data_IF_371877800490
#
_entry.id   IF_371877800490
#
_cell.length_a   1.000
_cell.length_b   1.000
_cell.length_c   1.000
_cell.angle_alpha   90.00
_cell.angle_beta   90.00
_cell.angle_gamma   90.00
#
_symmetry.space_group_name_H-M   'P 1'
#
loop_
_entity.id
_entity.type
_entity.pdbx_description
1 polymer ?
#
# COMPACT_ATOMS: atom_id res chain seq x y z
N UNK A 1 10.08 -9.39 3.97
CA UNK A 1 9.75 -7.65 4.41
C UNK A 1 8.65 -8.27 5.10
N UNK A 2 8.79 -6.86 6.55
CA UNK A 2 7.34 -7.33 7.46
C UNK A 2 5.94 -6.90 7.41
N UNK A 3 5.98 -5.88 6.47
CA UNK A 3 4.66 -5.31 5.87
C UNK A 3 4.35 -5.77 4.38
N UNK A 4 4.82 -6.63 3.77
CA UNK A 4 4.15 -7.31 2.44
C UNK A 4 3.21 -7.18 2.59
N UNK A 5 2.77 -8.52 2.84
CA UNK A 5 0.99 -8.15 2.87
C UNK A 5 0.09 -6.84 3.23
N UNK A 6 0.82 -5.99 4.18
CA UNK A 6 0.04 -4.87 4.10
C UNK A 6 0.13 -4.02 3.35
N UNK A 7 1.16 -3.71 2.17
CA UNK A 7 1.59 -3.35 1.23
C UNK A 7 0.22 -3.63 0.42
N UNK A 8 0.20 -4.73 -0.11
CA UNK A 8 -0.89 -5.43 -0.91
C UNK A 8 -1.96 -5.03 -0.37
N UNK A 9 -2.65 -4.89 0.92
CA UNK A 9 -4.25 -4.73 1.68
C UNK A 9 -4.61 -3.38 1.35
N UNK A 10 -3.48 -2.63 1.32
CA UNK A 10 -3.60 -0.95 1.11
C UNK A 10 -3.88 -0.95 -0.57
N UNK A 11 -3.60 -1.54 -1.43
CA UNK A 11 -3.55 -1.19 -2.86
C UNK A 11 -2.21 -1.30 -3.44
N UNK A 12 -1.20 -1.19 -2.62
CA UNK A 12 0.35 -0.83 -2.91
C UNK A 12 1.02 -1.97 -3.92
N UNK A 13 0.20 -2.03 -4.86
CA UNK A 13 0.45 -2.93 -6.60
C UNK A 13 -0.14 -2.43 -7.53
N UNK A 14 0.61 -2.18 -8.74
CA UNK A 14 -0.22 -1.31 -10.01
C UNK A 14 -1.19 -2.44 -10.57
N UNK A 15 -1.58 -3.32 -10.31
CA UNK A 15 -2.77 -4.29 -10.73
C UNK A 15 -3.94 -4.55 -9.52
N UNK A 16 -3.80 -3.75 -8.26
CA UNK A 16 -5.11 -4.05 -7.50
C UNK A 16 -4.80 -2.37 -7.20
N UNK A 17 -6.81 -2.43 -6.96
CA UNK A 17 -6.82 -0.95 -5.23
C UNK A 17 -6.97 -2.22 -3.97
N UNK A 18 -7.00 -0.84 -3.17
CA UNK A 18 -6.94 -1.52 -1.55
C UNK A 18 -8.37 -2.27 -1.10
N UNK A 19 -8.01 -3.15 -0.17
CA UNK A 19 -8.79 -4.35 0.36
C UNK A 19 -9.05 -5.44 -0.25
N UNK A 20 -7.63 -5.78 -1.08
CA UNK A 20 -8.06 -6.69 -2.28
C UNK A 20 -8.52 -6.76 -3.64
N UNK A 21 -9.28 -5.34 -3.90
CA UNK A 21 -10.18 -5.26 -5.04
C UNK A 21 -9.32 -5.09 -6.17
N UNK A 22 -9.67 -5.58 -7.14
CA UNK A 22 -9.30 -5.60 -8.10
C UNK A 22 -9.53 -4.28 -9.24
N UNK A 23 -8.30 -4.18 -10.08
CA UNK A 23 -8.17 -2.93 -10.34
C UNK A 23 -9.26 -2.11 -11.66
N UNK A 24 -9.43 -3.26 -12.38
CA UNK A 24 -9.79 -3.98 -13.74
C UNK A 24 -11.19 -4.70 -13.29
N UNK A 25 -12.03 -4.55 -12.59
CA UNK A 25 -13.32 -5.03 -12.45
C UNK A 25 -13.98 -3.67 -11.89
N UNK A 26 -15.22 -3.19 -12.63
CA UNK A 26 -16.15 -2.39 -12.39
C UNK A 26 -16.89 -2.01 -11.38
N UNK A 27 -17.05 -3.38 -11.12
CA UNK A 27 -18.04 -3.37 -9.30
C UNK A 27 -16.95 -2.82 -8.24
N UNK A 28 -15.82 -3.32 -8.05
CA UNK A 28 -14.68 -2.68 -7.63
C UNK A 28 -14.23 -1.67 -7.64
N UNK A 29 -13.85 -1.02 -8.62
CA UNK A 29 -13.88 0.45 -8.93
C UNK A 29 -14.87 1.14 -8.37
N UNK A 30 -16.06 1.06 -8.52
CA UNK A 30 -17.32 1.78 -8.36
C UNK A 30 -17.47 1.51 -6.49
N UNK A 31 -17.59 0.46 -6.09
CA UNK A 31 -17.34 0.62 -4.74
C UNK A 31 -16.69 1.30 -3.89
N UNK A 32 -14.98 1.48 -4.31
CA UNK A 32 -13.67 2.01 -4.02
C UNK A 32 -13.98 4.03 -4.28
N UNK A 33 -14.71 4.12 -5.49
CA UNK A 33 -14.87 5.20 -5.71
C UNK A 33 -16.24 5.92 -4.90
N UNK A 34 -17.18 5.02 -4.44
CA UNK A 34 -18.21 5.27 -3.70
C UNK A 34 -17.28 5.37 -2.63
N UNK A 35 -16.84 4.84 -1.97
CA UNK A 35 -16.24 4.70 -0.42
C UNK A 35 -15.77 5.65 0.05
N UNK A 36 -14.62 6.43 -0.69
CA UNK A 36 -13.63 7.81 -0.62
C UNK A 36 -14.63 8.66 -1.52
N UNK A 37 -15.62 8.93 -2.28
CA UNK A 37 -16.36 9.65 -2.49
C UNK A 37 -15.72 10.13 -4.02
N UNK A 38 -14.55 9.79 -4.50
CA UNK A 38 -13.58 10.38 -5.30
C UNK A 38 -14.17 10.41 -6.35
N UNK A 39 -14.15 11.60 -7.48
CA UNK A 39 -14.29 11.81 -8.79
C UNK A 39 -13.75 11.02 -9.73
N UNK A 40 -12.62 10.27 -9.57
CA UNK A 40 -12.20 9.35 -10.05
C UNK A 40 -11.57 8.35 -9.64
N UNK A 41 -11.17 6.85 -10.62
CA UNK A 41 -10.25 5.84 -9.83
C UNK A 41 -9.69 5.35 -11.25
N UNK A 42 -7.98 4.92 -10.88
CA UNK A 42 -7.97 3.72 -11.38
C UNK A 42 -8.49 2.99 -12.51
N UNK A 43 -8.82 2.70 -13.77
CA UNK A 43 -9.62 2.02 -14.24
C UNK A 43 -8.84 0.69 -15.14
N UNK A 44 -7.30 0.65 -15.01
CA UNK A 44 -6.23 -0.30 -15.69
C UNK A 44 -5.30 -0.18 -14.84
N UNK A 45 -4.77 -1.74 -14.65
CA UNK A 45 -3.19 -2.07 -13.99
C UNK A 45 -2.33 -0.89 -14.77
N UNK A 46 -1.37 -0.52 -13.62
CA UNK A 46 -0.34 0.74 -14.01
C UNK A 46 0.93 -0.73 -14.61
N UNK A 47 2.01 0.34 -14.47
CA UNK A 47 2.98 -0.49 -15.46
C UNK A 47 3.68 -1.45 -13.54
N UNK A 48 4.26 -2.29 -14.28
CA UNK A 48 5.60 -2.72 -13.60
C UNK A 48 6.81 -1.92 -12.83
N UNK A 49 7.24 -2.64 -11.95
CA UNK A 49 8.33 -1.29 -11.71
C UNK A 49 9.54 -1.62 -12.89
N UNK A 50 10.06 -2.21 -13.82
CA UNK A 50 10.55 -2.40 -14.91
C UNK A 50 10.28 -1.91 -15.81
N UNK A 51 8.80 -1.78 -16.08
CA UNK A 51 8.35 -1.12 -17.61
C UNK A 51 7.94 0.21 -17.47
N UNK A 52 8.05 0.22 -15.50
CA UNK A 52 7.73 1.87 -15.52
C UNK A 52 8.70 2.62 -15.55
N UNK A 53 10.23 2.46 -15.43
CA UNK A 53 11.16 2.95 -16.35
C UNK A 53 11.44 2.87 -17.67
N UNK A 54 10.85 2.21 -18.50
CA UNK A 54 11.00 1.93 -20.04
C UNK A 54 10.17 2.93 -20.01
N UNK A 55 8.68 3.15 -19.65
CA UNK A 55 8.08 4.23 -19.99
C UNK A 55 8.58 5.73 -19.57
N UNK A 56 8.84 5.74 -18.80
CA UNK A 56 10.17 7.07 -18.45
C UNK A 56 10.74 7.57 -19.72
N UNK A 57 11.63 6.82 -19.83
CA UNK A 57 12.73 7.06 -20.93
C UNK A 57 12.36 7.08 -21.97
N UNK A 58 10.58 6.89 -22.65
CA UNK A 58 10.44 6.73 -23.67
C UNK A 58 9.66 8.26 -23.86
N UNK A 59 9.21 8.68 -22.68
CA UNK A 59 8.93 10.33 -22.11
C UNK A 59 7.45 10.30 -21.93
N UNK A 60 7.06 8.92 -21.85
CA UNK A 60 5.24 8.59 -21.72
C UNK A 60 5.16 9.06 -19.76
N UNK A 61 6.24 8.69 -19.23
CA UNK A 61 5.76 9.06 -17.47
C UNK A 61 7.03 10.54 -17.64
N UNK A 62 5.96 11.31 -16.93
CA UNK A 62 6.86 12.49 -16.87
C UNK A 62 7.02 12.97 -15.59
N UNK A 63 6.41 12.55 -14.42
CA UNK A 63 6.94 12.58 -13.22
C UNK A 63 6.92 11.25 -12.25
N UNK A 64 7.96 10.97 -11.56
CA UNK A 64 8.36 9.92 -10.91
C UNK A 64 7.97 10.21 -9.02
N UNK A 65 7.40 9.36 -8.25
CA UNK A 65 8.01 9.54 -6.73
C UNK A 65 8.05 8.62 -6.03
N UNK A 66 9.40 8.49 -5.93
CA UNK A 66 10.21 7.12 -5.36
C UNK A 66 9.92 7.30 -3.79
N UNK A 67 9.22 6.36 -3.19
CA UNK A 67 9.52 6.67 -1.54
C UNK A 67 9.65 4.94 -1.03
N UNK A 68 11.09 5.36 -0.06
CA UNK A 68 11.47 4.09 0.77
C UNK A 68 11.97 2.51 -0.30
N UNK A 69 12.34 2.99 -1.14
CA UNK A 69 13.02 2.52 -2.08
C UNK A 69 14.76 2.86 -2.36
N UNK A 70 15.43 2.09 -3.73
CA UNK A 70 16.58 2.75 -3.98
C UNK A 70 16.67 2.13 -5.79
N UNK A 71 15.83 1.96 -6.48
CA UNK A 71 15.49 1.79 -7.56
C UNK A 71 17.48 1.30 -8.41
N UNK A 72 17.97 2.57 -8.11
CA UNK A 72 19.30 2.53 -8.51
C UNK A 72 20.19 1.40 -7.79
N UNK A 73 19.59 1.20 -6.93
CA UNK A 73 20.41 -0.27 -6.20
C UNK A 73 19.56 -1.81 -6.33
N UNK A 74 18.41 -1.60 -6.50
CA UNK A 74 17.25 -2.54 -6.03
C UNK A 74 16.99 -3.23 -7.72
N UNK A 75 17.19 -2.50 -8.99
CA UNK A 75 16.38 -3.10 -10.14
C UNK A 75 17.49 -3.37 -10.67
N UNK A 76 17.38 -4.18 -12.07
CA UNK A 76 18.51 -4.69 -12.86
C UNK A 76 18.71 -3.50 -13.94
N UNK A 77 19.87 -3.54 -14.52
CA UNK A 77 19.94 -2.84 -15.60
C UNK A 77 20.48 -1.36 -15.03
N UNK A 78 21.11 -1.32 -14.04
CA UNK A 78 21.27 0.08 -13.47
C UNK A 78 21.48 1.44 -14.76
N UNK A 79 22.20 1.65 -15.73
CA UNK A 79 22.56 2.00 -16.58
C UNK A 79 21.34 2.47 -17.40
N UNK A 80 20.10 1.75 -17.47
CA UNK A 80 18.68 2.01 -17.69
C UNK A 80 17.71 2.67 -16.72
N UNK A 81 18.07 2.52 -15.55
CA UNK A 81 17.09 3.32 -14.83
C UNK A 81 17.49 4.82 -14.34
N UNK A 82 19.43 4.74 -14.56
CA UNK A 82 20.18 5.87 -14.34
C UNK A 82 19.40 7.04 -15.65
N UNK A 83 19.60 6.35 -17.00
CA UNK A 83 19.23 7.14 -18.29
C UNK A 83 17.80 7.89 -17.83
N UNK A 84 16.72 6.69 -17.60
CA UNK A 84 15.93 7.05 -17.12
C UNK A 84 15.25 7.87 -16.00
N UNK A 85 15.80 8.58 -14.92
CA UNK A 85 15.74 9.12 -14.03
C UNK A 85 16.40 10.57 -14.87
N UNK A 86 17.18 10.64 -15.49
CA UNK A 86 17.95 11.63 -16.00
C UNK A 86 16.82 12.21 -17.04
N UNK A 87 16.24 11.71 -17.59
CA UNK A 87 15.04 11.80 -18.47
C UNK A 87 13.87 12.57 -18.15
N UNK A 88 13.24 12.15 -16.91
CA UNK A 88 12.55 12.18 -16.36
C UNK A 88 12.00 14.11 -16.03
N UNK A 89 10.99 14.44 -16.14
CA UNK A 89 10.95 15.98 -16.25
C UNK A 89 11.06 16.44 -14.71
N UNK A 90 10.20 14.91 -13.71
CA UNK A 90 10.10 15.48 -11.90
C UNK A 90 10.30 14.21 -11.45
N UNK A 91 11.86 14.22 -10.56
CA UNK A 91 11.95 13.02 -9.87
C UNK A 91 12.08 13.90 -8.22
N UNK A 92 10.88 12.73 -8.07
CA UNK A 92 10.59 13.25 -6.44
C UNK A 92 11.06 11.93 -5.39
N UNK A 93 11.68 12.01 -4.17
CA UNK A 93 12.32 11.04 -3.86
C UNK A 93 11.75 11.66 -1.81
N UNK A 94 11.29 10.06 -1.52
CA UNK A 94 11.21 10.56 -0.02
C UNK A 94 12.07 9.09 1.04
N UNK A 95 13.19 10.01 1.45
CA UNK A 95 14.18 8.45 1.79
C UNK A 95 14.40 8.95 3.34
N UNK A 96 14.61 8.26 4.05
CA UNK A 96 15.53 8.27 5.75
C UNK A 96 16.71 7.81 5.24
N UNK A 97 17.74 8.04 4.34
CA UNK A 97 18.87 8.05 3.91
C UNK A 97 19.33 9.32 2.92
N UNK A 98 20.10 10.36 3.77
CA UNK A 98 20.69 11.50 3.10
C UNK A 98 21.28 11.38 1.85
N UNK A 99 22.16 10.22 1.51
CA UNK A 99 23.14 10.03 0.46
C UNK A 99 22.24 8.22 -0.01
N UNK A 100 21.53 8.24 -0.44
CA UNK A 100 21.04 7.24 -1.54
C UNK A 100 21.23 7.34 -2.65
N UNK A 101 21.31 6.24 -3.88
CA UNK A 101 22.10 6.60 -4.93
C UNK A 101 20.77 7.40 -5.68
N UNK A 102 19.49 6.64 -5.94
CA UNK A 102 18.29 7.59 -6.21
C UNK A 102 18.24 9.01 -5.80
N UNK A 103 18.59 8.97 -5.01
CA UNK A 103 18.79 11.01 -4.15
C UNK A 103 19.40 11.37 -4.97
N UNK A 104 20.36 11.32 -5.81
CA UNK A 104 21.44 12.05 -6.76
C UNK A 104 20.67 12.54 -8.23
N UNK A 105 19.44 12.02 -8.21
CA UNK A 105 18.71 12.46 -9.37
C UNK A 105 17.46 13.09 -9.08
N UNK A 106 17.31 13.64 -7.65
CA UNK A 106 16.34 14.51 -6.68
C UNK A 106 16.00 15.42 -7.39
N UNK A 107 15.15 16.10 -7.82
CA UNK A 107 14.76 17.47 -8.23
C UNK A 107 13.96 17.82 -6.85
N UNK A 108 13.04 17.01 -6.32
CA UNK A 108 12.29 17.18 -4.55
C UNK A 108 12.85 16.24 -3.85
N UNK A 109 13.36 16.55 -2.65
CA UNK A 109 14.10 15.69 -1.71
C UNK A 109 13.17 15.80 -0.16
N UNK A 110 12.38 14.69 0.27
CA UNK A 110 11.27 14.46 1.27
C UNK A 110 11.95 13.77 2.19
N UNK A 111 12.78 14.58 3.96
CA UNK A 111 13.62 13.62 4.53
C UNK A 111 12.30 12.81 5.29
N UNK A 112 12.06 11.21 4.85
CA UNK A 112 11.61 10.49 5.67
C UNK A 112 11.84 10.02 6.72
N UNK A 113 10.83 9.39 7.82
CA UNK A 113 11.78 8.38 8.98
C UNK A 113 11.62 6.82 8.69
N UNK A 114 12.70 7.06 9.81
CA UNK A 114 13.34 4.91 9.63
C UNK A 114 12.42 4.33 10.34
N UNK A 115 12.53 2.73 10.20
CA UNK A 115 11.41 2.43 10.94
C UNK A 115 11.47 2.21 12.23
N UNK A 116 12.10 2.63 12.88
CA UNK A 116 11.79 3.04 14.45
C UNK A 116 11.56 3.94 15.01
N UNK A 117 11.13 5.20 14.29
CA UNK A 117 10.46 6.24 14.05
C UNK A 117 8.98 6.33 13.60
N UNK A 118 8.91 5.22 13.28
CA UNK A 118 7.36 4.99 12.82
C UNK A 118 6.54 4.47 13.59
N UNK A 119 4.83 4.95 13.55
CA UNK A 119 3.95 4.44 14.80
C UNK A 119 3.00 4.28 13.11
N UNK A 120 2.29 3.11 13.46
CA UNK A 120 1.38 2.56 12.31
C UNK A 120 1.02 1.05 12.63
N UNK A 121 0.48 0.14 11.68
CA UNK A 121 0.30 -1.24 11.97
C UNK A 121 1.20 -1.51 10.70
N UNK A 122 1.84 -2.97 10.57
CA UNK A 122 1.78 -4.23 9.65
C UNK A 122 1.55 -5.03 9.59
N UNK A 123 1.03 -5.81 8.87
CA UNK A 123 0.68 -6.85 8.61
C UNK A 123 1.52 -7.91 7.85
N UNK A 124 2.20 -9.20 8.10
CA UNK A 124 2.90 -10.06 7.71
C UNK A 124 2.42 -10.89 6.77
N UNK A 125 3.01 -12.27 6.27
CA UNK A 125 2.58 -13.02 5.72
C UNK A 125 1.65 -13.94 5.97
N UNK A 126 1.50 -14.20 7.41
CA UNK A 126 0.70 -14.95 7.89
C UNK A 126 -1.03 -14.34 7.98
N UNK A 127 -0.77 -13.41 7.97
CA UNK A 127 -2.21 -11.89 7.43
C UNK A 127 -2.31 -11.44 8.95
N UNK A 128 -1.27 -11.19 9.76
CA UNK A 128 -1.06 -11.55 10.87
C UNK A 128 -0.66 -9.67 11.14
N UNK A 129 -2.16 -8.92 11.15
CA UNK A 129 -1.70 -7.34 12.11
C UNK A 129 -0.99 -7.25 13.05
N UNK A 130 0.27 -6.21 13.39
CA UNK A 130 0.74 -5.73 14.73
C UNK A 130 0.90 -4.40 14.63
N UNK A 131 0.88 -3.58 16.20
CA UNK A 131 0.96 -1.86 15.85
C UNK A 131 2.56 -1.83 15.90
N UNK A 132 3.11 -1.12 14.79
CA UNK A 132 4.13 -0.60 14.99
C UNK A 132 4.37 0.93 16.26
N UNK A 133 5.34 0.81 16.84
CA UNK A 133 5.55 2.10 17.59
C UNK A 133 6.74 2.31 17.48
N UNK A 134 6.85 3.64 17.68
CA UNK A 134 7.94 4.40 17.66
C UNK A 134 9.10 4.33 18.78
N UNK A 135 10.10 4.14 18.72
CA UNK A 135 11.45 3.64 19.97
C UNK A 135 12.12 5.03 20.06
N UNK A 136 11.99 5.90 18.57
CA UNK A 136 12.86 7.00 18.63
C UNK A 136 11.99 8.71 17.96
N UNK A 137 12.13 9.29 18.34
CA UNK A 137 11.39 10.66 18.10
C UNK A 137 12.22 10.83 16.49
N UNK A 138 11.66 11.17 15.60
CA UNK A 138 11.82 11.37 13.97
C UNK A 138 13.18 13.01 14.56
N UNK A 139 13.85 11.77 13.22
CA UNK A 139 14.95 12.99 13.12
C UNK A 139 15.24 14.43 12.46
N UNK A 140 15.21 15.34 13.21
CA UNK A 140 15.37 16.79 12.76
C UNK A 140 14.74 16.98 11.54
N UNK A 141 13.05 17.04 11.33
CA UNK A 141 12.06 17.52 10.54
C UNK A 141 11.79 16.42 9.79
N UNK A 142 12.42 15.14 9.63
CA UNK A 142 11.62 14.30 9.27
C UNK A 142 10.47 14.27 9.23
N UNK A 143 9.62 13.44 8.33
CA UNK A 143 7.93 13.38 8.82
C UNK A 143 7.76 12.03 8.06
N UNK A 144 6.94 10.90 8.73
CA UNK A 144 5.96 9.81 8.37
C UNK A 144 5.71 9.54 6.82
N UNK A 145 5.71 9.19 5.86
CA UNK A 145 5.43 9.09 4.62
C UNK A 145 4.06 9.56 4.41
N UNK A 146 3.10 8.52 5.22
CA UNK A 146 1.89 9.34 5.28
C UNK A 146 1.27 10.57 5.36
N UNK A 147 2.26 11.32 6.52
CA UNK A 147 2.46 12.77 6.52
C UNK A 147 2.98 13.59 5.54
N UNK A 148 3.82 13.13 5.13
CA UNK A 148 4.35 13.65 3.55
C UNK A 148 3.37 13.74 2.04
N UNK A 149 2.52 12.88 2.11
CA UNK A 149 1.61 12.06 1.14
C UNK A 149 0.42 13.47 1.51
N UNK A 150 0.04 12.85 2.84
CA UNK A 150 -1.08 13.84 3.07
C UNK A 150 -0.93 15.68 2.61
N UNK A 151 0.20 15.75 3.31
CA UNK A 151 0.52 17.46 3.49
C UNK A 151 0.92 18.07 1.76
N UNK A 152 1.58 16.37 0.98
CA UNK A 152 1.11 16.91 -0.93
C UNK A 152 -0.27 17.23 -1.50
N UNK A 153 -1.05 16.20 -0.88
CA UNK A 153 -1.88 16.05 -1.39
C UNK A 153 -3.15 17.51 -1.22
N UNK A 154 -2.98 18.01 -0.14
CA UNK A 154 -3.59 19.12 0.89
C UNK A 154 -3.53 20.18 -0.39
N UNK A 155 -2.08 20.43 -0.47
CA UNK A 155 -1.60 21.03 -1.32
C UNK A 155 -1.97 21.30 -2.93
N UNK A 156 -2.09 20.46 -3.37
CA UNK A 156 -2.45 20.26 -4.78
C UNK A 156 -4.27 20.37 -4.43
N UNK A 157 -4.66 20.32 -3.20
CA UNK A 157 -6.48 20.78 -3.50
C UNK A 157 -6.73 19.99 -2.97
N UNK A 158 -6.92 18.43 -2.75
CA UNK A 158 -6.99 17.42 -2.64
C UNK A 158 -7.87 17.09 -1.41
N UNK A 159 -9.60 16.89 -0.87
CA UNK A 159 -10.39 16.82 -0.05
C UNK A 159 -9.60 14.97 0.34
N UNK A 160 -10.10 14.62 2.12
CA UNK A 160 -9.82 13.59 2.73
C UNK A 160 -8.43 13.31 2.65
N UNK A 161 -7.24 14.11 2.93
CA UNK A 161 -6.03 14.11 3.77
C UNK A 161 -5.81 14.47 4.70
N UNK A 162 -6.77 14.41 5.77
CA UNK A 162 -6.67 15.71 6.85
C UNK A 162 -6.21 14.67 8.28
N UNK A 163 -5.64 13.67 7.64
CA UNK A 163 -5.02 12.33 8.87
C UNK A 163 -4.29 13.48 9.84
N UNK A 164 -4.27 13.40 11.63
CA UNK A 164 -3.41 13.76 12.30
C UNK A 164 -2.70 12.65 12.73
N UNK A 165 -3.36 11.01 13.20
CA UNK A 165 -2.43 10.43 13.38
C UNK A 165 -3.15 8.63 12.72
N UNK A 166 -2.13 8.08 12.61
CA UNK A 166 -2.23 6.39 11.86
C UNK A 166 -2.96 5.86 12.27
N UNK A 167 -3.63 5.83 13.58
CA UNK A 167 -5.53 5.83 13.76
C UNK A 167 -6.73 5.61 13.04
N UNK A 168 -6.40 7.24 12.75
CA UNK A 168 -7.48 7.57 11.42
C UNK A 168 -7.34 6.66 10.06
N UNK A 169 -6.00 6.60 9.81
CA UNK A 169 -5.80 6.16 8.52
C UNK A 169 -6.15 4.31 9.00
N UNK A 170 -5.70 3.62 9.95
CA UNK A 170 -6.75 2.35 10.10
C UNK A 170 -7.86 2.06 10.51
N UNK A 171 -8.77 3.22 10.71
CA UNK A 171 -10.37 3.10 10.80
C UNK A 171 -10.63 3.41 9.70
N UNK A 172 -10.19 4.02 8.28
CA UNK A 172 -10.28 4.44 7.05
C UNK A 172 -10.75 2.80 6.25
N UNK A 173 -9.14 2.53 6.40
CA UNK A 173 -8.97 1.37 5.79
C UNK A 173 -9.73 -0.01 6.39
N UNK A 174 -10.18 0.09 8.07
CA UNK A 174 -10.93 -1.21 8.23
C UNK A 174 -12.21 -1.06 7.94
N UNK A 175 -13.04 -0.01 7.73
CA UNK A 175 -14.19 0.06 7.39
C UNK A 175 -14.07 0.17 5.70
N UNK A 176 -13.07 0.38 5.35
CA UNK A 176 -13.19 0.00 3.59
C UNK A 176 -13.22 -1.56 3.26
N UNK A 177 -12.20 -2.51 4.13
CA UNK A 177 -12.35 -3.65 4.32
C UNK A 177 -13.69 -4.01 4.62
N UNK A 178 -14.67 -3.66 5.43
CA UNK A 178 -16.39 -3.85 5.45
C UNK A 178 -17.55 -3.23 5.00
N UNK A 179 -16.96 -2.22 4.53
CA UNK A 179 -17.97 -1.56 3.43
C UNK A 179 -18.53 -2.56 2.14
N UNK A 180 -19.78 -2.68 2.21
CA UNK A 180 -20.21 -3.93 1.23
C UNK A 180 -19.64 -5.44 1.58
N UNK A 181 -19.46 -5.23 2.62
CA UNK A 181 -19.00 -7.04 2.06
C UNK A 181 -19.25 -7.94 3.07
N UNK A 182 -20.23 -8.78 2.29
CA UNK A 182 -20.92 -9.83 2.77
C UNK A 182 -20.98 -10.31 2.92
N UNK A 183 -19.36 -10.91 3.09
CA UNK A 183 -19.17 -12.43 3.20
C UNK A 183 -18.31 -12.73 1.95
N UNK A 184 -18.10 -11.99 1.05
CA UNK A 184 -17.40 -11.86 -0.38
C UNK A 184 -16.29 -12.07 -0.23
N UNK A 185 -15.63 -10.87 0.37
CA UNK A 185 -14.18 -10.98 0.57
C UNK A 185 -13.76 -11.14 1.86
N UNK A 186 -12.94 -11.84 1.69
CA UNK A 186 -11.90 -12.82 3.01
C UNK A 186 -11.45 -11.72 3.92
N UNK A 187 -10.53 -10.22 3.21
CA UNK A 187 -10.15 -9.26 4.31
C UNK A 187 -11.17 -8.77 5.03
N UNK A 188 -11.50 -8.80 5.92
CA UNK A 188 -12.82 -8.02 6.54
C UNK A 188 -12.04 -7.84 8.08
N UNK A 189 -12.02 -6.33 8.62
CA UNK A 189 -11.77 -5.85 9.66
C UNK A 189 -12.98 -5.41 10.58
N UNK A 190 -14.24 -5.73 10.52
CA UNK A 190 -15.26 -5.00 10.91
C UNK A 190 -15.59 -5.38 12.59
N UNK A 191 -14.94 -5.93 13.25
CA UNK A 191 -14.86 -5.93 14.23
C UNK A 191 -13.26 -5.08 15.06
N UNK A 192 -12.77 -4.25 14.10
CA UNK A 192 -11.63 -3.07 14.32
C UNK A 192 -12.13 -2.12 13.78
N UNK A 193 -13.57 -1.38 13.51
CA UNK A 193 -14.13 -0.25 13.32
C UNK A 193 -14.45 0.32 14.58
N UNK A 194 -13.91 1.67 14.77
CA UNK A 194 -14.54 2.46 15.89
C UNK A 194 -13.75 2.16 16.75
N UNK A 195 -12.50 1.64 16.94
CA UNK A 195 -11.26 1.98 18.18
C UNK A 195 -11.03 2.95 18.60
N UNK A 196 -11.24 3.60 19.95
CA UNK A 196 -10.40 4.52 20.51
C UNK A 196 -8.97 4.39 20.42
N UNK A 197 -8.24 6.05 20.23
CA UNK A 197 -6.67 5.78 20.37
C UNK A 197 -6.08 5.10 21.04
N UNK A 198 -6.93 4.71 22.67
CA UNK A 198 -6.45 3.97 23.42
C UNK A 198 -6.37 2.67 23.04
N UNK A 199 -7.62 2.40 22.64
CA UNK A 199 -8.07 0.94 21.76
C UNK A 199 -6.86 -0.07 20.99
N UNK A 200 -6.77 1.36 19.93
CA UNK A 200 -5.89 1.16 18.49
C UNK A 200 -3.99 1.23 19.05
N UNK A 201 -4.08 2.04 20.20
CA UNK A 201 -2.50 1.88 20.43
C UNK A 201 -2.09 0.66 21.56
N UNK A 202 -3.41 0.19 22.12
CA UNK A 202 -3.44 -1.17 22.77
C UNK A 202 -3.80 -2.55 21.68
N UNK A 203 -3.87 -2.20 20.74
CA UNK A 203 -4.09 -3.36 19.73
C UNK A 203 -3.12 -4.44 19.75
N UNK A 204 -3.90 -5.52 20.48
CA UNK A 204 -2.93 -6.66 20.48
C UNK A 204 -2.41 -7.22 19.17
N UNK A 205 -1.75 -8.20 18.45
CA UNK A 205 -1.50 -8.65 17.37
C UNK A 205 -3.01 -9.58 16.84
N UNK A 206 -3.39 -9.79 15.89
CA UNK A 206 -4.49 -10.13 15.31
C UNK A 206 -4.76 -10.42 14.00
N UNK A 207 -4.97 -11.46 13.46
CA UNK A 207 -5.02 -12.01 12.30
C UNK A 207 -6.37 -12.11 11.47
N UNK A 208 -6.15 -11.55 10.20
CA UNK A 208 -7.68 -10.78 9.80
C UNK A 208 -8.19 -12.74 9.03
N UNK A 209 -9.43 -12.58 9.16
CA UNK A 209 -10.87 -11.74 8.83
C UNK A 209 -10.89 -11.42 10.48
N UNK A 210 -11.43 -10.38 11.15
CA UNK A 210 -12.04 -10.14 12.57
C UNK A 210 -13.03 -9.62 12.18
N UNK A 211 -13.98 -10.45 12.28
CA UNK A 211 -15.87 -9.96 11.76
C UNK A 211 -16.57 -9.70 13.17
N UNK A 212 -17.17 -8.57 12.54
CA UNK A 212 -18.00 -8.01 14.41
C UNK A 212 -18.97 -8.71 15.14
N UNK A 213 -19.40 -9.93 14.26
CA UNK A 213 -20.37 -10.80 14.95
C UNK A 213 -19.64 -12.20 15.32
N UNK A 214 -18.91 -12.41 15.12
CA UNK A 214 -18.41 -13.48 15.22
C UNK A 214 -17.16 -14.08 16.11
N UNK A 215 -17.17 -14.93 17.17
CA UNK A 215 -15.90 -15.10 17.42
C UNK A 215 -14.44 -15.21 16.69
N UNK A 216 -13.61 -14.54 17.52
CA UNK A 216 -12.08 -14.22 16.85
C UNK A 216 -11.67 -16.07 16.64
N UNK A 217 -11.93 -16.34 15.38
CA UNK A 217 -11.21 -17.24 15.09
C UNK A 217 -9.58 -17.31 14.70
N UNK A 218 -8.63 -17.90 15.44
CA UNK A 218 -6.95 -17.89 15.48
C UNK A 218 -6.83 -17.86 13.99
N UNK A 219 -7.10 -17.41 13.21
CA UNK A 219 -6.01 -17.24 11.70
C UNK A 219 -6.57 -18.72 10.75
N UNK A 220 -7.08 -19.54 11.13
CA UNK A 220 -7.75 -20.64 10.11
C UNK A 220 -8.76 -20.55 9.01
N UNK A 221 -8.41 -19.94 7.62
CA UNK A 221 -9.36 -19.81 6.78
C UNK A 221 -9.56 -21.20 6.03
N UNK A 222 -10.46 -21.02 5.30
CA UNK A 222 -11.05 -22.06 4.04
C UNK A 222 -11.42 -23.43 5.25
N UNK A 223 -11.20 -23.28 6.03
CA UNK A 223 -11.57 -24.51 7.23
C UNK A 223 -13.12 -25.26 6.55
N UNK A 224 -13.77 -24.60 5.90
CA UNK A 224 -14.56 -25.45 5.79
C UNK A 224 -14.90 -25.73 3.80
N UNK A 225 -13.48 -25.94 3.69
CA UNK A 225 -12.96 -25.93 1.96
C UNK A 225 -14.01 -24.52 1.37
N UNK A 226 -14.63 -23.63 1.62
CA UNK A 226 -14.90 -22.79 1.04
C UNK A 226 -13.90 -21.66 1.03
N UNK A 227 -13.88 -20.81 -0.56
CA UNK A 227 -13.04 -20.14 -1.21
C UNK A 227 -13.45 -18.60 -1.19
N UNK A 228 -13.08 -17.43 -1.04
CA UNK A 228 -13.57 -16.24 -1.46
C UNK A 228 -13.67 -16.34 -2.98
N UNK A 229 -14.31 -17.06 -3.91
CA UNK A 229 -14.88 -17.38 -5.39
C UNK A 229 -16.05 -17.22 -5.26
N UNK A 230 -16.54 -16.68 -6.53
CA UNK A 230 -17.68 -16.91 -7.18
C UNK A 230 -18.63 -18.18 -7.04
N UNK A 231 -17.76 -19.64 -7.13
CA UNK A 231 -18.26 -20.52 -7.10
C UNK A 231 -17.92 -21.30 -6.02
N UNK A 232 -17.21 -20.68 -4.87
CA UNK A 232 -16.76 -21.21 -3.66
C UNK A 232 -15.58 -22.23 -3.31
N UNK A 233 -15.16 -21.97 -4.80
CA UNK A 233 -14.18 -22.93 -5.08
C UNK A 233 -12.57 -22.75 -5.27
N UNK A 234 -11.27 -23.20 -5.00
CA UNK A 234 -10.20 -23.25 -5.19
C UNK A 234 -9.77 -23.02 -6.89
N UNK A 235 -9.05 -21.79 -7.28
CA UNK A 235 -8.89 -21.59 -8.67
C UNK A 235 -7.52 -22.53 -8.53
N UNK A 236 -7.14 -23.01 -9.85
CA UNK A 236 -6.17 -23.83 -10.26
C UNK A 236 -5.78 -23.32 -11.78
N UNK A 237 -4.76 -22.17 -11.66
CA UNK A 237 -4.17 -21.58 -12.88
C UNK A 237 -3.02 -22.51 -13.48
N UNK A 238 -3.22 -22.74 -14.10
CA UNK A 238 -1.62 -23.51 -14.93
C UNK A 238 -1.08 -22.19 -15.19
N UNK A 239 0.50 -22.93 -15.09
CA UNK A 239 1.90 -22.02 -15.00
C UNK A 239 2.17 -22.51 -16.36
N UNK A 240 2.53 -21.81 -17.23
CA UNK A 240 3.55 -21.89 -18.37
C UNK A 240 4.85 -21.58 -17.89
N UNK A 241 5.71 -22.16 -17.72
CA UNK A 241 7.12 -21.95 -17.40
C UNK A 241 8.28 -21.31 -18.66
N UNK A 242 8.02 -20.35 -18.26
CA UNK A 242 9.25 -19.40 -19.13
C UNK A 242 10.84 -19.63 -18.95
N UNK A 243 11.71 -19.82 -19.82
CA UNK A 243 13.43 -19.98 -19.76
C UNK A 243 13.52 -18.18 -19.53
N UNK A 244 14.54 -17.95 -18.75
CA UNK A 244 15.12 -16.71 -18.50
C UNK A 244 15.40 -16.43 -19.89
N UNK A 245 15.24 -15.01 -20.02
CA UNK A 245 15.41 -14.62 -21.17
C UNK A 245 17.36 -14.04 -21.09
N UNK A 246 17.94 -14.90 -21.58
CA UNK A 246 19.66 -14.68 -21.90
C UNK A 246 20.00 -12.77 -22.31
#
# INVERSE_FOLDING_TARGET
QPNAMGGREVGGLANQLAAHLDVENDAHQQLVQRFWQSPTIAKKAGCNAIDMFDEIAKGKIKAIWVMATNPMVSLPNNAAIQNALEQCELVVVSDCIAKSDTLKFADVAFPSTGWGEKNGTVTNSERRISRQRPLVEPFSGAKNDWQIMCLVAQKMGFEGFGFTDPSGIFEEWAQLTDFENNGDRLLNLSALVGLSQQQYDNLKPVMWPVLKNEPYKNGQVFVNNQFSTADKKARFIPITPKLPVQ
#
